data_IF_802265909981
#
_entry.id   IF_802265909981
#
_cell.length_a   1.000
_cell.length_b   1.000
_cell.length_c   1.000
_cell.angle_alpha   90.00
_cell.angle_beta   90.00
_cell.angle_gamma   90.00
#
_symmetry.space_group_name_H-M   'P 1'
#
loop_
_entity.id
_entity.type
_entity.pdbx_description
1 polymer ?
#
# COMPACT_ATOMS: atom_id res chain seq x y z
N UNK A 1 -31.46 36.38 -49.50
CA UNK A 1 -30.89 37.81 -48.71
C UNK A 1 -29.65 37.64 -47.87
N UNK A 2 -28.66 37.59 -48.59
CA UNK A 2 -27.67 39.00 -48.52
C UNK A 2 -26.99 38.90 -47.64
N UNK A 3 -25.65 37.97 -47.77
CA UNK A 3 -24.10 37.91 -47.14
C UNK A 3 -23.74 39.18 -47.44
N UNK A 4 -23.31 40.31 -47.08
CA UNK A 4 -22.40 41.56 -47.32
C UNK A 4 -21.07 41.51 -47.64
N UNK A 5 -20.58 41.24 -48.47
CA UNK A 5 -18.93 41.40 -48.66
C UNK A 5 -18.41 42.87 -48.57
N UNK A 6 -17.82 42.60 -47.09
CA UNK A 6 -16.74 43.83 -46.69
C UNK A 6 -15.53 43.68 -48.09
N UNK A 7 -15.44 44.49 -49.49
CA UNK A 7 -14.56 44.88 -49.98
C UNK A 7 -13.57 45.87 -49.47
N UNK A 8 -12.43 45.67 -48.89
CA UNK A 8 -10.97 46.09 -48.47
C UNK A 8 -10.12 46.36 -49.82
N UNK A 9 -10.37 47.59 -50.55
CA UNK A 9 -9.62 47.89 -51.48
C UNK A 9 -8.25 48.31 -50.96
N UNK A 10 -6.88 47.44 -51.31
CA UNK A 10 -5.49 47.78 -50.73
C UNK A 10 -4.97 47.99 -52.07
N UNK A 11 -4.56 49.77 -52.39
CA UNK A 11 -4.21 50.37 -52.99
C UNK A 11 -2.64 49.59 -53.82
N UNK A 12 -2.57 49.96 -55.11
CA UNK A 12 -0.94 49.58 -55.75
C UNK A 12 -0.18 50.39 -55.31
N UNK A 13 1.28 49.69 -54.22
CA UNK A 13 2.01 50.02 -54.37
C UNK A 13 3.04 49.15 -54.39
N UNK A 14 3.82 49.68 -55.00
CA UNK A 14 5.27 48.83 -55.45
C UNK A 14 6.74 48.62 -54.18
N UNK A 15 6.26 47.64 -54.22
CA UNK A 15 7.17 47.40 -52.84
C UNK A 15 8.08 45.84 -53.06
N UNK A 16 8.54 45.13 -53.84
CA UNK A 16 9.14 43.70 -54.06
C UNK A 16 9.58 43.64 -52.96
N UNK A 17 9.16 43.00 -51.88
CA UNK A 17 9.82 41.77 -51.27
C UNK A 17 9.57 40.42 -51.66
N UNK A 18 10.89 39.64 -52.44
CA UNK A 18 10.32 38.84 -52.89
C UNK A 18 10.32 37.78 -52.06
N UNK A 19 9.56 37.01 -51.11
CA UNK A 19 9.56 35.74 -50.12
C UNK A 19 9.16 34.90 -51.21
N UNK A 20 10.33 33.81 -51.33
CA UNK A 20 10.29 33.05 -52.26
C UNK A 20 9.14 31.72 -51.90
N UNK A 21 9.15 31.00 -52.69
CA UNK A 21 8.15 29.67 -52.70
C UNK A 21 7.92 28.57 -51.48
N UNK A 22 9.01 28.48 -50.37
CA UNK A 22 9.68 27.69 -49.65
C UNK A 22 9.23 27.69 -47.65
N UNK A 23 8.68 29.07 -47.48
CA UNK A 23 8.50 29.70 -46.43
C UNK A 23 6.82 29.42 -45.97
N UNK A 24 6.60 28.30 -46.22
CA UNK A 24 5.62 27.42 -45.29
C UNK A 24 5.69 26.30 -44.40
N UNK A 25 7.05 26.57 -43.76
CA UNK A 25 7.48 25.44 -42.75
C UNK A 25 6.90 25.06 -41.62
N UNK A 26 6.07 24.89 -41.54
CA UNK A 26 5.11 24.70 -40.28
C UNK A 26 5.50 22.95 -40.69
N UNK A 27 6.19 22.06 -40.06
CA UNK A 27 6.22 21.06 -39.74
C UNK A 27 5.43 20.75 -38.98
N UNK A 28 4.19 20.13 -39.43
CA UNK A 28 3.26 19.38 -38.64
C UNK A 28 3.55 18.07 -37.89
N UNK A 29 4.83 18.12 -36.97
CA UNK A 29 5.07 17.34 -36.11
C UNK A 29 3.97 16.73 -35.78
N UNK A 30 3.60 15.67 -36.03
CA UNK A 30 2.90 14.55 -35.51
C UNK A 30 3.26 14.25 -34.02
N UNK A 31 1.93 14.76 -33.25
CA UNK A 31 2.56 14.85 -31.78
C UNK A 31 2.68 13.32 -31.39
N UNK A 32 3.82 12.79 -31.42
CA UNK A 32 4.23 11.36 -30.57
C UNK A 32 3.12 11.37 -29.41
N UNK A 33 2.28 10.40 -28.82
CA UNK A 33 1.58 9.68 -27.75
C UNK A 33 2.53 10.11 -26.63
N UNK A 34 2.33 11.11 -25.72
CA UNK A 34 3.51 11.26 -24.77
C UNK A 34 3.60 10.13 -24.17
N UNK A 35 4.92 10.03 -24.22
CA UNK A 35 5.56 8.76 -22.89
C UNK A 35 5.96 9.04 -21.70
N UNK A 36 4.99 9.31 -21.21
CA UNK A 36 4.92 9.70 -19.75
C UNK A 36 4.74 8.44 -18.98
N UNK A 37 5.03 8.14 -17.40
CA UNK A 37 4.70 6.83 -16.17
C UNK A 37 3.49 6.85 -16.61
N UNK A 38 2.33 7.39 -16.60
CA UNK A 38 1.20 7.49 -16.73
C UNK A 38 0.88 6.88 -17.99
N UNK A 39 1.22 7.35 -18.96
CA UNK A 39 0.65 6.73 -20.45
C UNK A 39 1.40 4.89 -20.42
N UNK A 40 2.58 5.14 -19.84
CA UNK A 40 3.51 3.73 -20.23
C UNK A 40 2.65 2.54 -19.24
N UNK A 41 1.56 3.12 -18.95
CA UNK A 41 1.02 2.00 -17.76
C UNK A 41 -0.04 1.76 -17.98
N UNK A 42 -0.98 2.25 -19.23
CA UNK A 42 -2.13 2.10 -19.90
C UNK A 42 -2.24 1.20 -21.20
N UNK A 43 -0.24 0.79 -21.53
CA UNK A 43 -0.20 -0.40 -22.22
C UNK A 43 0.31 -1.94 -21.76
N UNK A 44 0.18 -1.84 -20.91
CA UNK A 44 0.86 -2.98 -20.16
C UNK A 44 -0.35 -4.40 -20.44
N UNK A 45 0.29 -5.44 -20.48
CA UNK A 45 -1.29 -6.27 -20.47
C UNK A 45 -1.00 -6.34 -18.70
N UNK A 46 -2.32 -6.45 -18.44
CA UNK A 46 -2.89 -6.69 -16.63
C UNK A 46 -2.74 -8.05 -16.70
N UNK A 47 -2.44 -8.53 -16.19
CA UNK A 47 -2.74 -10.07 -14.76
C UNK A 47 -3.98 -9.58 -14.15
N UNK A 48 -5.21 -10.04 -14.59
CA UNK A 48 -6.37 -10.25 -13.84
C UNK A 48 -6.34 -10.86 -12.81
N UNK A 49 -5.59 -11.99 -13.13
CA UNK A 49 -5.51 -12.58 -11.52
C UNK A 49 -5.13 -12.24 -10.47
N UNK A 50 -3.81 -11.93 -10.78
CA UNK A 50 -2.86 -11.34 -9.77
C UNK A 50 -3.16 -9.74 -9.16
N UNK A 51 -4.35 -9.21 -10.37
CA UNK A 51 -4.81 -8.12 -10.01
C UNK A 51 -6.10 -8.38 -8.81
N UNK A 52 -6.81 -9.65 -8.74
CA UNK A 52 -7.98 -9.76 -7.97
C UNK A 52 -7.54 -10.66 -6.62
N UNK A 53 -6.29 -11.05 -6.46
CA UNK A 53 -5.58 -11.05 -5.51
C UNK A 53 -4.98 -10.23 -4.65
N UNK A 54 -4.74 -8.78 -5.46
CA UNK A 54 -3.82 -7.87 -5.03
C UNK A 54 -4.99 -7.07 -3.79
N UNK A 55 -6.40 -7.15 -5.03
CA UNK A 55 -7.10 -6.90 -4.16
C UNK A 55 -8.14 -7.45 -2.69
N UNK A 56 -8.30 -8.44 -3.08
CA UNK A 56 -8.24 -9.29 -1.66
C UNK A 56 -7.16 -8.95 -0.41
N UNK A 57 -5.92 -9.33 -0.98
CA UNK A 57 -5.01 -9.32 0.07
C UNK A 57 -5.15 -7.53 0.79
N UNK A 58 -5.29 -6.74 -0.26
CA UNK A 58 -5.57 -4.86 0.39
C UNK A 58 -6.76 -5.29 1.53
N UNK A 59 -8.05 -5.48 1.04
CA UNK A 59 -9.01 -5.84 1.46
C UNK A 59 -8.90 -6.74 3.40
N UNK A 60 -7.96 -7.93 3.41
CA UNK A 60 -7.52 -8.59 4.48
C UNK A 60 -6.57 -7.89 5.12
N UNK A 61 -5.86 -6.72 4.91
CA UNK A 61 -5.06 -5.82 5.86
C UNK A 61 -5.87 -4.61 5.71
N UNK A 62 -6.93 -4.24 5.81
CA UNK A 62 -7.95 -3.60 6.21
C UNK A 62 -8.67 -4.16 7.03
N UNK A 63 -9.03 -5.82 7.21
CA UNK A 63 -10.01 -5.71 8.00
C UNK A 63 -8.78 -6.58 9.62
N UNK A 64 -7.85 -6.64 9.30
CA UNK A 64 -6.48 -6.91 10.40
C UNK A 64 -6.33 -5.71 10.83
N UNK A 65 -6.18 -4.71 10.17
CA UNK A 65 -5.73 -3.32 10.96
C UNK A 65 -7.05 -2.49 11.82
N UNK A 66 -8.30 -2.82 11.29
CA UNK A 66 -9.53 -2.69 12.34
C UNK A 66 -9.45 -3.75 13.63
N UNK A 67 -9.15 -4.80 12.99
CA UNK A 67 -9.09 -5.89 13.96
C UNK A 67 -8.24 -5.42 15.31
N UNK A 68 -6.32 -5.07 15.02
CA UNK A 68 -5.79 -4.18 15.94
C UNK A 68 -6.46 -3.56 16.71
N UNK A 69 -7.21 -2.06 15.92
CA UNK A 69 -7.19 -1.23 16.93
C UNK A 69 -8.28 -1.40 17.68
N UNK A 70 -9.19 -2.94 17.52
CA UNK A 70 -10.02 -3.09 18.31
C UNK A 70 -9.85 -3.77 19.56
N UNK A 71 -8.39 -4.22 19.15
CA UNK A 71 -7.81 -5.24 20.49
C UNK A 71 -7.22 -3.95 21.33
N UNK A 72 -6.47 -3.33 20.71
CA UNK A 72 -6.18 -2.50 21.47
C UNK A 72 -6.98 -1.09 22.63
N UNK A 73 -8.19 -1.39 22.36
CA UNK A 73 -9.16 -0.98 23.70
C UNK A 73 -9.39 -1.53 24.84
N UNK A 74 -9.39 -1.23 25.64
CA UNK A 74 -9.71 -1.72 27.02
C UNK A 74 -10.64 -2.39 27.43
N UNK A 75 -11.93 -2.54 26.75
CA UNK A 75 -13.28 -3.29 26.42
C UNK A 75 -13.30 -3.90 25.83
N UNK A 76 -12.50 -4.13 24.45
CA UNK A 76 -12.55 -5.33 23.39
C UNK A 76 -13.48 -5.30 22.60
N UNK A 77 -14.38 -3.95 22.45
CA UNK A 77 -15.50 -3.67 21.74
C UNK A 77 -14.93 -2.46 21.21
N UNK A 78 -15.77 -1.66 20.04
CA UNK A 78 -15.75 -0.24 19.40
C UNK A 78 -16.97 0.30 19.09
N UNK A 79 -16.95 1.06 19.49
CA UNK A 79 -18.61 2.20 18.83
C UNK A 79 -18.41 2.09 17.13
N UNK A 80 -19.32 2.00 16.94
CA UNK A 80 -19.11 2.71 14.77
C UNK A 80 -19.02 3.94 15.23
N UNK A 81 -19.35 4.67 16.17
CA UNK A 81 -18.93 6.36 15.90
C UNK A 81 -17.44 6.37 16.08
N UNK A 82 -16.97 5.49 17.20
CA UNK A 82 -14.98 5.72 16.90
C UNK A 82 -14.58 4.86 15.59
N UNK A 83 -15.33 3.73 15.29
CA UNK A 83 -14.94 3.29 14.03
C UNK A 83 -14.85 3.78 12.86
N UNK A 84 -15.91 4.74 12.79
CA UNK A 84 -15.65 5.80 11.85
C UNK A 84 -14.87 7.06 11.54
N UNK A 85 -14.77 6.96 12.74
CA UNK A 85 -13.34 8.19 12.84
C UNK A 85 -12.36 7.79 12.36
N UNK A 86 -11.42 6.12 12.77
CA UNK A 86 -10.53 5.40 11.84
C UNK A 86 -11.00 4.85 10.84
N UNK A 87 -11.77 5.63 9.94
CA UNK A 87 -12.08 5.24 8.60
C UNK A 87 -10.39 5.70 7.77
N UNK A 88 -10.17 6.72 8.07
CA UNK A 88 -9.37 7.74 7.17
C UNK A 88 -8.34 7.17 8.05
N UNK A 89 -8.02 7.20 9.06
CA UNK A 89 -6.45 6.44 9.80
C UNK A 89 -6.08 4.70 9.13
N UNK A 90 -7.09 4.22 8.81
CA UNK A 90 -6.87 2.58 8.24
C UNK A 90 -6.73 2.85 6.59
N UNK A 91 -7.47 3.80 5.87
CA UNK A 91 -7.54 4.34 4.20
C UNK A 91 -8.12 3.44 3.72
N UNK A 92 -9.83 3.31 4.69
CA UNK A 92 -10.96 3.02 4.62
C UNK A 92 -11.88 3.62 3.29
N UNK A 93 -11.82 3.62 2.40
CA UNK A 93 -12.57 4.23 1.17
C UNK A 93 -14.49 4.05 1.60
N UNK A 94 -15.05 2.95 1.89
CA UNK A 94 -16.07 2.59 2.37
C UNK A 94 -16.39 2.89 3.55
N UNK A 95 -17.97 3.35 3.71
CA UNK A 95 -18.45 3.10 5.33
C UNK A 95 -17.88 1.92 6.29
N UNK A 96 -17.37 2.86 7.44
CA UNK A 96 -17.01 1.58 8.31
C UNK A 96 -18.11 0.52 8.64
N UNK A 97 -19.38 0.70 8.58
CA UNK A 97 -20.92 0.04 8.98
C UNK A 97 -20.76 -1.00 7.46
N UNK A 98 -20.72 -0.68 5.92
CA UNK A 98 -20.86 -1.53 5.24
C UNK A 98 -19.74 -2.60 5.32
N UNK A 99 -18.48 -1.97 5.75
CA UNK A 99 -17.34 -2.79 6.00
C UNK A 99 -17.64 -3.79 6.35
N UNK A 100 -17.60 -3.48 7.64
CA UNK A 100 -17.84 -4.57 8.85
C UNK A 100 -19.44 -6.14 8.64
N UNK A 101 -19.86 -4.89 8.09
CA UNK A 101 -21.23 -6.27 7.31
C UNK A 101 -20.80 -7.33 6.27
N UNK A 102 -19.53 -6.98 6.00
CA UNK A 102 -18.67 -7.75 4.67
C UNK A 102 -18.49 -9.04 5.28
N UNK A 103 -17.66 -8.89 6.66
CA UNK A 103 -16.96 -9.76 6.88
C UNK A 103 -17.73 -10.32 8.29
N UNK A 104 -19.15 -11.07 8.36
CA UNK A 104 -19.67 -11.58 9.47
C UNK A 104 -18.74 -12.16 10.62
N UNK A 105 -17.77 -13.08 9.75
CA UNK A 105 -16.68 -14.10 10.49
C UNK A 105 -15.70 -13.81 11.39
N UNK A 106 -15.13 -12.31 11.35
CA UNK A 106 -14.55 -11.37 11.83
C UNK A 106 -14.89 -10.50 12.65
N UNK A 107 -16.16 -9.71 12.22
CA UNK A 107 -16.89 -8.31 13.08
C UNK A 107 -18.13 -9.27 13.43
N UNK A 108 -18.48 -8.79 14.71
CA UNK A 108 -19.48 -9.11 15.29
C UNK A 108 -20.30 -7.88 16.08
N UNK A 109 -21.71 -7.41 15.49
CA UNK A 109 -22.19 -5.77 15.69
C UNK A 109 -23.50 -6.33 16.42
N UNK A 110 -23.32 -5.68 17.58
CA UNK A 110 -24.04 -5.75 18.81
C UNK A 110 -24.80 -4.27 19.22
N UNK A 111 -26.27 -4.33 19.64
CA UNK A 111 -26.65 -2.98 20.64
C UNK A 111 -25.86 -3.04 21.99
N UNK A 112 -25.30 -2.51 22.48
CA UNK A 112 -24.76 -1.92 23.81
C UNK A 112 -26.00 -2.02 24.99
N UNK A 113 -25.88 -3.07 25.50
CA UNK A 113 -27.09 -2.94 26.32
C UNK A 113 -27.52 -1.41 27.23
N UNK A 114 -26.52 -0.86 27.90
CA UNK A 114 -26.89 0.02 28.39
C UNK A 114 -26.66 1.63 27.82
N UNK A 115 -25.60 1.73 26.38
CA UNK A 115 -25.30 2.82 25.71
C UNK A 115 -26.50 3.06 24.61
N UNK A 116 -27.32 1.64 24.33
CA UNK A 116 -28.41 1.61 22.78
C UNK A 116 -27.29 1.90 21.62
N UNK A 117 -25.75 1.76 21.78
CA UNK A 117 -25.19 2.35 20.76
C UNK A 117 -25.02 0.69 20.20
N UNK A 118 -24.70 1.29 18.90
CA UNK A 118 -23.80 0.37 17.99
C UNK A 118 -22.46 -0.11 18.34
N UNK A 119 -22.13 -1.53 18.38
CA UNK A 119 -20.86 -1.53 19.02
C UNK A 119 -20.69 -2.89 17.86
N UNK A 120 -19.03 -3.11 18.02
CA UNK A 120 -18.85 -4.28 17.39
C UNK A 120 -17.81 -4.53 17.88
N UNK A 121 -17.49 -6.02 17.96
CA UNK A 121 -16.36 -7.01 19.04
C UNK A 121 -15.89 -7.88 17.49
N UNK A 122 -14.53 -8.01 18.01
CA UNK A 122 -14.00 -9.28 17.31
C UNK A 122 -14.81 -10.76 17.48
N UNK A 123 -15.24 -11.31 16.98
CA UNK A 123 -15.41 -12.93 17.02
C UNK A 123 -14.29 -13.89 17.47
N UNK A 124 -15.10 -14.64 18.49
CA UNK A 124 -14.02 -15.70 19.21
C UNK A 124 -13.05 -16.54 18.09
N UNK A 125 -13.92 -17.03 16.63
CA UNK A 125 -13.49 -17.36 16.02
C UNK A 125 -11.62 -16.68 15.30
N UNK A 126 -12.23 -15.74 15.30
CA UNK A 126 -11.27 -14.54 14.72
C UNK A 126 -9.74 -14.53 15.76
N UNK A 127 -10.50 -14.11 17.15
CA UNK A 127 -9.10 -14.41 18.23
C UNK A 127 -8.78 -15.57 18.37
N UNK A 128 -8.80 -16.58 17.88
CA UNK A 128 -8.48 -17.91 18.32
C UNK A 128 -7.74 -17.90 17.08
N UNK A 129 -7.51 -17.35 15.98
CA UNK A 129 -7.17 -17.74 14.68
C UNK A 129 -5.78 -16.70 14.55
N UNK A 130 -5.85 -15.51 15.50
CA UNK A 130 -4.91 -14.59 15.85
C UNK A 130 -3.52 -15.23 16.41
N UNK A 131 -4.38 -15.60 17.63
CA UNK A 131 -3.50 -16.50 18.59
C UNK A 131 -2.66 -17.97 18.34
N UNK A 132 -3.69 -18.43 17.18
CA UNK A 132 -2.46 -19.65 16.46
C UNK A 132 -1.50 -19.16 15.50
N UNK A 133 -2.01 -17.89 15.02
CA UNK A 133 -0.75 -17.28 14.04
C UNK A 133 0.45 -16.88 14.85
N UNK A 134 0.26 -16.13 16.03
CA UNK A 134 1.32 -16.17 16.70
C UNK A 134 2.26 -17.14 17.38
N UNK A 135 1.45 -18.36 17.54
CA UNK A 135 1.85 -19.86 18.12
C UNK A 135 2.78 -20.35 17.26
N UNK A 136 2.13 -20.11 15.91
CA UNK A 136 2.75 -20.94 14.36
C UNK A 136 4.12 -19.96 14.28
N UNK A 137 4.18 -18.74 14.53
CA UNK A 137 5.24 -18.00 14.33
C UNK A 137 6.17 -18.15 15.35
N UNK A 138 5.44 -17.99 16.73
CA UNK A 138 6.88 -18.61 18.06
C UNK A 138 7.63 -20.11 17.56
N UNK A 139 6.45 -21.07 17.46
CA UNK A 139 7.08 -22.39 17.02
C UNK A 139 8.38 -22.58 15.56
N UNK A 140 8.07 -21.53 14.69
CA UNK A 140 9.00 -21.56 13.96
C UNK A 140 10.30 -20.75 13.65
N UNK A 141 10.49 -19.84 14.64
CA UNK A 141 11.44 -19.17 15.42
C UNK A 141 12.67 -19.29 14.65
N UNK A 142 13.14 -20.60 14.55
CA UNK A 142 14.28 -21.08 14.09
C UNK A 142 14.68 -21.07 12.57
N UNK A 143 13.17 -21.39 11.88
CA UNK A 143 13.10 -21.22 10.44
C UNK A 143 13.25 -19.56 9.79
N UNK A 144 12.71 -18.51 10.69
CA UNK A 144 12.68 -17.46 10.59
C UNK A 144 14.40 -16.86 10.16
N UNK A 145 14.63 -16.88 11.63
CA UNK A 145 15.92 -16.15 11.63
C UNK A 145 17.06 -17.19 10.38
N UNK A 146 16.69 -18.51 9.92
CA UNK A 146 17.56 -19.10 8.79
C UNK A 146 17.63 -18.53 7.47
N UNK A 147 15.64 -17.99 7.34
CA UNK A 147 15.49 -17.04 6.41
C UNK A 147 16.29 -15.33 6.36
N UNK A 148 15.99 -14.98 7.56
CA UNK A 148 16.78 -13.62 7.46
C UNK A 148 18.17 -13.40 7.43
N UNK A 149 18.95 -14.84 8.14
CA UNK A 149 20.16 -15.14 7.58
C UNK A 149 20.90 -14.73 6.22
N UNK A 150 19.59 -15.76 5.50
CA UNK A 150 20.27 -15.99 4.11
C UNK A 150 19.78 -14.63 2.94
N UNK A 151 18.96 -13.59 3.79
CA UNK A 151 18.56 -12.71 3.01
C UNK A 151 19.53 -11.39 3.68
N UNK A 152 20.67 -11.40 4.56
CA UNK A 152 21.71 -10.87 5.02
C UNK A 152 22.87 -11.39 3.78
N UNK A 153 22.93 -12.92 3.66
CA UNK A 153 23.76 -13.06 2.93
C UNK A 153 23.26 -12.92 1.78
N UNK A 154 22.34 -12.86 1.12
CA UNK A 154 22.25 -11.73 -0.30
C UNK A 154 22.46 -10.44 -0.23
N UNK A 155 22.87 -10.04 0.76
CA UNK A 155 23.24 -8.48 0.72
C UNK A 155 24.45 -8.53 0.29
N UNK A 156 24.88 -7.25 -0.38
CA UNK A 156 26.40 -6.98 -0.66
C UNK A 156 27.05 -6.66 0.42
N UNK A 157 26.52 -5.86 1.46
CA UNK A 157 27.54 -5.93 2.83
C UNK A 157 27.07 -6.46 4.15
N UNK A 158 26.27 -7.31 4.02
CA UNK A 158 25.53 -8.17 4.57
C UNK A 158 24.84 -7.52 5.93
N UNK A 159 24.36 -6.50 5.20
CA UNK A 159 23.34 -5.49 6.23
C UNK A 159 22.30 -5.29 5.48
N UNK A 160 20.81 -5.00 6.66
CA UNK A 160 19.67 -4.94 6.08
C UNK A 160 19.03 -3.62 7.05
N UNK A 161 18.31 -2.59 6.72
CA UNK A 161 17.49 -1.43 7.31
C UNK A 161 16.88 -1.64 7.94
N UNK A 162 16.25 -1.56 9.86
CA UNK A 162 15.27 -2.28 10.40
C UNK A 162 14.27 -1.82 10.34
N UNK A 163 14.46 -0.10 9.54
CA UNK A 163 12.93 -0.07 9.39
C UNK A 163 11.92 -0.47 7.45
N UNK A 164 13.04 -0.99 7.14
CA UNK A 164 12.86 -1.59 5.62
C UNK A 164 12.16 -3.14 6.40
N UNK A 165 13.02 -3.83 7.44
CA UNK A 165 12.16 -5.08 7.59
C UNK A 165 10.76 -4.84 8.59
N UNK A 166 10.94 -3.46 9.33
CA UNK A 166 9.44 -3.48 9.81
C UNK A 166 8.47 -3.72 8.88
N UNK A 167 8.46 -2.50 7.40
CA UNK A 167 7.65 -2.48 6.70
C UNK A 167 7.43 -4.20 6.20
N UNK A 168 8.49 -5.17 5.86
CA UNK A 168 7.90 -6.36 5.28
C UNK A 168 7.60 -7.66 6.64
N UNK A 169 7.98 -7.54 7.79
CA UNK A 169 7.53 -8.36 8.39
C UNK A 169 6.93 -9.59 8.99
N UNK A 170 5.47 -9.11 8.26
CA UNK A 170 4.41 -10.02 8.48
C UNK A 170 4.31 -10.92 7.41
N UNK A 171 5.04 -10.51 5.90
CA UNK A 171 5.30 -11.15 4.78
C UNK A 171 7.00 -12.56 5.40
N UNK A 172 7.75 -12.10 6.16
CA UNK A 172 9.08 -12.29 6.70
C UNK A 172 8.32 -13.48 7.91
N UNK A 173 7.43 -13.43 8.46
CA UNK A 173 6.26 -13.82 9.74
C UNK A 173 7.48 -13.86 10.84
N UNK A 174 8.06 -12.35 10.81
CA UNK A 174 8.86 -11.77 11.88
C UNK A 174 7.79 -11.27 12.92
N UNK A 175 7.88 -11.82 14.36
CA UNK A 175 7.10 -11.37 15.47
C UNK A 175 7.05 -9.65 15.35
N UNK A 176 5.58 -8.88 16.11
CA UNK A 176 6.06 -7.42 16.01
C UNK A 176 6.72 -7.23 16.72
N UNK A 177 7.35 -7.78 17.92
CA UNK A 177 8.71 -7.67 19.43
C UNK A 177 9.93 -7.93 18.72
N UNK A 178 10.05 -8.55 17.47
CA UNK A 178 11.06 -9.22 16.98
C UNK A 178 12.64 -8.82 17.48
N UNK A 179 12.51 -7.34 17.44
CA UNK A 179 13.59 -6.85 17.99
C UNK A 179 14.44 -7.02 19.23
N UNK A 180 13.25 -7.37 20.11
CA UNK A 180 13.49 -7.25 21.85
C UNK A 180 13.49 -8.94 22.38
N UNK A 181 12.61 -9.48 21.48
CA UNK A 181 12.55 -10.99 22.04
C UNK A 181 13.35 -11.88 21.24
N UNK A 182 13.26 -11.83 19.81
CA UNK A 182 13.81 -12.89 18.71
C UNK A 182 15.32 -12.71 18.96
N UNK A 183 15.70 -11.14 18.28
CA UNK A 183 17.32 -10.75 17.81
C UNK A 183 18.58 -10.92 19.09
N UNK A 184 18.01 -11.05 20.61
CA UNK A 184 19.22 -11.35 21.41
C UNK A 184 19.14 -12.71 22.07
N UNK A 185 18.50 -13.60 21.19
CA UNK A 185 18.37 -15.00 21.66
C UNK A 185 19.53 -15.81 20.37
N UNK A 186 20.06 -14.99 19.39
CA UNK A 186 20.99 -15.27 18.26
C UNK A 186 21.68 -14.22 17.94
N UNK A 187 22.75 -13.90 19.00
CA UNK A 187 23.95 -13.10 19.03
C UNK A 187 25.01 -13.47 18.65
N UNK A 188 25.08 -15.05 18.02
CA UNK A 188 25.82 -15.57 17.18
C UNK A 188 25.79 -15.38 15.77
N UNK A 189 24.91 -15.27 15.54
CA UNK A 189 23.73 -14.83 13.87
C UNK A 189 23.82 -13.72 13.61
N UNK A 190 23.30 -13.04 14.59
CA UNK A 190 22.24 -11.30 13.72
C UNK A 190 23.09 -10.47 15.19
N UNK A 191 23.96 -9.17 14.77
CA UNK A 191 24.05 -8.40 16.20
C UNK A 191 23.27 -7.32 15.22
N UNK A 192 22.96 -6.42 16.23
CA UNK A 192 22.60 -4.58 15.38
C UNK A 192 23.86 -3.95 15.87
N UNK A 193 23.94 -3.67 14.67
CA UNK A 193 25.53 -2.36 14.94
C UNK A 193 24.97 -1.02 14.44
N UNK A 194 24.16 -0.93 14.62
CA UNK A 194 23.04 0.58 14.88
C UNK A 194 21.77 0.25 15.26
N UNK A 195 21.03 1.31 16.29
CA UNK A 195 19.34 0.75 15.70
C UNK A 195 18.79 0.71 15.07
N UNK A 196 19.28 1.38 13.59
CA UNK A 196 18.85 1.43 12.32
C UNK A 196 18.87 0.08 11.32
N UNK A 197 20.18 -0.44 11.37
CA UNK A 197 20.64 -1.52 11.06
C UNK A 197 21.39 -2.76 11.38
N UNK A 198 20.91 -3.99 10.90
CA UNK A 198 21.10 -5.52 11.29
C UNK A 198 22.20 -5.77 10.23
N UNK A 199 23.41 -6.55 11.35
CA UNK A 199 24.15 -6.88 10.46
C UNK A 199 24.59 -8.69 10.75
N UNK A 200 25.15 -9.48 9.38
CA UNK A 200 25.68 -10.38 9.58
C UNK A 200 26.89 -10.79 10.63
N UNK A 201 27.49 -11.16 11.99
CA UNK A 201 28.53 -11.75 12.59
C UNK A 201 29.43 -12.40 10.93
N UNK A 202 29.15 -13.44 11.01
CA UNK A 202 29.75 -14.19 10.11
C UNK A 202 29.09 -14.77 8.50
N UNK A 203 30.42 -14.83 7.56
CA UNK A 203 29.46 -15.16 6.47
C UNK A 203 30.25 -16.36 6.20
N UNK A 204 30.59 -17.49 6.71
CA UNK A 204 30.38 -18.63 6.76
C UNK A 204 29.70 -19.72 5.78
#
# INVERSE_FOLDING_TARGET
MHALSVRLRILSGSGTFQYGPFMCGVQRRWKKPVDSARTRLEGRTRDHRLDKLMVQLRNLKLALAVCELISQQRNEYASLQLLSKWRHEVGLNIEIGAFLKKYPHIFQIYMHPVKRNHCCKITQKMTDLIAEEEAVIRENETSIVQRLKKLLMLSTNGTLNMHALWLVRKELGLPDDYRSSMLPKYPYDLYLETPDTLSLVSRD
#
